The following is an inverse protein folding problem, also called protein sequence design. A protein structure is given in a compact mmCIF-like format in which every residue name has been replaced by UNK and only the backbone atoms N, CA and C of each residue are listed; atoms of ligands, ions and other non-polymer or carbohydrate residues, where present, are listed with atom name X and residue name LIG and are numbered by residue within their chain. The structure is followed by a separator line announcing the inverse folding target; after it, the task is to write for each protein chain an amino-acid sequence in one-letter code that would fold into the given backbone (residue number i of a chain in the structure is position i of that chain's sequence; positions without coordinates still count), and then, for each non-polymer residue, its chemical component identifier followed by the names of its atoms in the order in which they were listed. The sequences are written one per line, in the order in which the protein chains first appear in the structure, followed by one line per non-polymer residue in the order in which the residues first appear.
data_IF_864332379003
#
_entry.id   IF_864332379003
#
_cell.length_a   1.000
_cell.length_b   1.000
_cell.length_c   1.000
_cell.angle_alpha   90.00
_cell.angle_beta   90.00
_cell.angle_gamma   90.00
#
_symmetry.space_group_name_H-M   'P 1'
#
loop_
_entity.id
_entity.type
_entity.pdbx_description
1 polymer ?
#
# COMPACT_ATOMS: atom_id res chain seq x y z
N UNK A 1 16.50 10.06 -29.03
CA UNK A 1 15.23 10.48 -28.56
C UNK A 1 14.41 11.63 -29.60
N UNK A 2 13.44 11.38 -29.12
CA UNK A 2 12.33 11.85 -30.68
C UNK A 2 11.18 12.76 -30.52
N UNK A 3 11.16 13.19 -31.04
CA UNK A 3 10.52 15.18 -30.81
C UNK A 3 9.07 14.61 -29.75
N UNK A 4 8.50 13.74 -30.69
CA UNK A 4 7.54 12.85 -29.46
C UNK A 4 7.81 12.29 -28.50
N UNK A 5 8.97 11.86 -27.96
CA UNK A 5 9.00 11.41 -26.53
C UNK A 5 9.17 12.79 -25.82
N UNK A 6 9.84 13.91 -25.97
CA UNK A 6 10.13 14.77 -25.42
C UNK A 6 8.36 15.84 -24.98
N UNK A 7 7.60 15.65 -25.72
CA UNK A 7 6.34 16.75 -26.34
C UNK A 7 5.68 15.12 -24.99
N UNK A 8 5.45 14.37 -24.69
CA UNK A 8 4.91 13.23 -23.63
C UNK A 8 5.80 13.56 -22.43
N UNK A 9 6.64 13.71 -22.33
CA UNK A 9 7.69 13.99 -21.28
C UNK A 9 7.15 15.34 -20.56
N UNK A 10 6.88 16.31 -21.32
CA UNK A 10 6.62 17.46 -20.94
C UNK A 10 5.17 17.92 -20.85
N UNK A 11 3.92 17.11 -21.44
CA UNK A 11 2.65 17.21 -20.95
C UNK A 11 2.67 16.05 -19.47
N UNK A 12 3.49 15.22 -19.50
CA UNK A 12 3.33 14.62 -18.19
C UNK A 12 4.12 15.11 -16.99
N UNK A 13 4.77 15.95 -17.50
CA UNK A 13 5.09 17.36 -16.13
C UNK A 13 4.02 18.05 -15.50
N UNK A 14 3.35 18.53 -16.19
CA UNK A 14 2.11 19.51 -15.92
C UNK A 14 1.08 18.94 -15.61
N UNK A 15 0.87 17.54 -15.09
CA UNK A 15 -0.08 17.04 -14.89
C UNK A 15 0.17 17.26 -13.21
N UNK A 16 -1.12 17.31 -12.28
CA UNK A 16 -1.24 17.76 -10.85
C UNK A 16 -0.69 16.24 -9.87
N UNK A 17 0.67 16.27 -9.00
CA UNK A 17 0.31 14.98 -8.44
C UNK A 17 -0.36 14.28 -7.83
N UNK A 18 -0.81 13.22 -7.98
CA UNK A 18 -1.98 12.02 -7.23
C UNK A 18 -1.57 11.65 -5.70
N UNK A 19 -0.31 11.42 -5.92
CA UNK A 19 0.46 10.46 -4.41
C UNK A 19 2.10 11.06 -4.47
N UNK A 20 2.37 11.86 -3.15
CA UNK A 20 3.32 12.09 -2.92
C UNK A 20 4.10 11.27 -1.55
N UNK A 21 5.37 11.19 -2.18
CA UNK A 21 6.46 10.26 -0.50
C UNK A 21 7.18 10.91 -0.66
N UNK A 22 7.26 11.51 0.65
CA UNK A 22 8.48 12.15 1.27
C UNK A 22 9.50 11.56 2.17
N UNK A 23 10.79 11.44 2.03
CA UNK A 23 11.50 11.08 2.93
C UNK A 23 10.99 9.76 4.00
N UNK A 24 10.46 8.81 3.24
CA UNK A 24 9.34 7.66 4.27
C UNK A 24 10.63 6.78 4.29
N UNK A 25 10.95 6.33 5.86
CA UNK A 25 11.15 5.33 6.27
C UNK A 25 10.21 4.43 7.37
N UNK A 26 10.70 3.16 7.22
CA UNK A 26 9.98 1.90 8.00
C UNK A 26 10.76 0.71 8.67
N UNK A 27 10.44 0.64 9.66
CA UNK A 27 11.57 0.19 10.87
C UNK A 27 10.51 -1.23 11.71
N UNK A 28 10.41 -2.11 11.90
CA UNK A 28 9.86 -2.75 12.55
C UNK A 28 11.08 -3.42 13.66
N UNK A 29 10.25 -3.53 14.87
CA UNK A 29 11.06 -4.04 15.98
C UNK A 29 10.57 -5.49 16.17
N UNK A 30 11.12 -6.47 16.06
CA UNK A 30 11.38 -7.43 15.79
C UNK A 30 11.59 -8.25 17.25
N UNK A 31 10.68 -9.19 18.15
CA UNK A 31 11.43 -9.81 19.21
C UNK A 31 12.38 -11.17 19.07
N UNK A 32 13.81 -10.81 19.81
CA UNK A 32 14.68 -11.31 19.45
C UNK A 32 13.91 -12.98 20.20
N UNK A 33 13.60 -14.44 19.70
CA UNK A 33 13.86 -15.38 20.60
C UNK A 33 14.45 -15.52 21.11
N UNK A 34 13.92 -15.53 22.38
CA UNK A 34 14.91 -16.10 23.93
C UNK A 34 14.79 -17.61 23.50
N UNK A 35 16.07 -18.36 22.89
CA UNK A 35 16.82 -19.49 22.54
C UNK A 35 16.41 -19.71 24.32
N UNK A 36 15.56 -20.59 24.64
CA UNK A 36 15.19 -20.83 26.42
C UNK A 36 16.62 -21.46 27.18
N UNK A 37 17.20 -20.72 27.75
CA UNK A 37 17.32 -20.98 29.56
C UNK A 37 17.47 -19.72 30.32
N UNK A 38 16.92 -20.02 31.40
CA UNK A 38 16.85 -19.13 32.70
C UNK A 38 18.21 -18.32 33.07
N UNK A 39 19.05 -18.81 32.71
CA UNK A 39 20.90 -18.67 32.73
C UNK A 39 20.55 -17.23 32.01
N UNK A 40 20.36 -17.47 30.61
CA UNK A 40 21.02 -16.55 29.22
C UNK A 40 19.66 -15.19 29.60
N UNK A 41 18.36 -15.80 30.09
CA UNK A 41 17.59 -14.63 30.50
C UNK A 41 18.26 -13.31 31.78
N UNK A 42 18.98 -13.88 32.57
CA UNK A 42 19.59 -13.26 33.44
C UNK A 42 20.86 -12.93 33.23
N UNK A 43 22.18 -13.14 32.48
CA UNK A 43 22.78 -12.90 31.86
C UNK A 43 22.47 -11.56 30.93
N UNK A 44 21.50 -11.74 30.11
CA UNK A 44 21.16 -10.67 29.09
C UNK A 44 20.88 -9.83 29.76
N UNK A 45 20.13 -9.21 30.98
CA UNK A 45 19.43 -8.58 31.99
C UNK A 45 20.66 -7.73 32.35
N UNK A 46 21.80 -7.95 32.76
CA UNK A 46 22.76 -7.39 33.32
C UNK A 46 23.60 -6.93 32.46
N UNK A 47 23.39 -7.35 30.92
CA UNK A 47 24.13 -6.69 29.53
C UNK A 47 23.15 -5.91 29.40
N UNK A 48 22.24 -5.65 29.38
CA UNK A 48 21.14 -4.72 29.26
C UNK A 48 20.64 -4.81 27.85
N UNK A 49 20.97 -6.08 27.01
CA UNK A 49 20.56 -6.18 25.88
C UNK A 49 18.83 -6.24 25.89
N UNK A 50 18.26 -5.13 25.21
CA UNK A 50 16.89 -5.28 25.00
C UNK A 50 16.63 -6.32 23.93
N UNK A 51 15.62 -6.93 24.74
CA UNK A 51 15.07 -7.85 23.40
C UNK A 51 14.51 -8.15 22.02
N UNK A 52 14.90 -6.93 21.34
CA UNK A 52 14.22 -6.35 20.18
C UNK A 52 15.75 -6.11 19.08
N UNK A 53 15.27 -6.94 18.09
CA UNK A 53 15.76 -6.20 17.03
C UNK A 53 15.34 -5.78 15.80
N UNK A 54 15.59 -3.98 15.48
CA UNK A 54 14.85 -3.31 14.81
C UNK A 54 15.66 -3.62 13.43
N UNK A 55 14.73 -3.74 12.25
CA UNK A 55 14.58 -4.52 10.91
C UNK A 55 14.04 -3.24 10.73
N UNK A 56 15.27 -2.23 9.50
CA UNK A 56 15.00 -1.23 8.50
C UNK A 56 14.44 -2.34 7.46
N UNK A 57 13.18 -1.94 7.14
CA UNK A 57 12.72 -2.49 5.89
C UNK A 57 12.66 -1.36 4.26
N UNK A 58 12.19 -0.34 5.01
CA UNK A 58 12.68 1.31 3.98
C UNK A 58 13.15 2.04 4.45
N UNK A 59 13.89 2.94 3.56
CA UNK A 59 15.14 3.63 4.21
C UNK A 59 15.13 5.12 3.14
N UNK A 60 14.35 6.00 3.46
CA UNK A 60 14.83 7.34 2.95
C UNK A 60 13.75 7.25 1.49
N UNK A 61 12.94 6.76 1.04
CA UNK A 61 11.92 6.42 0.33
C UNK A 61 11.35 8.04 -0.24
N UNK A 62 11.64 8.49 -1.42
CA UNK A 62 11.05 9.59 -1.86
C UNK A 62 10.16 9.49 -4.05
N UNK A 63 9.54 9.67 -3.56
CA UNK A 63 9.10 9.64 -5.63
C UNK A 63 7.35 10.46 -5.01
N UNK A 64 7.27 11.05 -5.95
CA UNK A 64 5.98 11.44 -6.71
C UNK A 64 4.85 10.83 -8.12
N UNK A 65 3.66 10.36 -7.61
CA UNK A 65 3.04 10.15 -9.20
C UNK A 65 1.59 11.08 -9.35
N UNK A 66 1.65 10.78 -10.52
CA UNK A 66 1.27 12.26 -11.53
C UNK A 66 -0.39 11.35 -11.56
N UNK A 67 -1.08 12.08 -11.67
CA UNK A 67 -2.64 12.23 -12.23
C UNK A 67 -2.44 11.20 -13.57
N UNK A 68 -3.10 10.12 -13.72
CA UNK A 68 -3.14 9.29 -14.88
C UNK A 68 -2.08 8.79 -15.04
N UNK A 69 -1.00 8.24 -14.28
CA UNK A 69 0.47 7.96 -14.53
C UNK A 69 0.31 6.20 -14.31
N UNK A 70 0.89 5.48 -14.78
CA UNK A 70 0.99 4.00 -14.84
C UNK A 70 2.47 4.37 -14.00
N UNK A 71 2.55 3.63 -12.61
CA UNK A 71 3.54 3.74 -11.68
C UNK A 71 3.72 2.22 -11.16
N UNK A 72 4.92 1.74 -11.49
CA UNK A 72 5.45 0.25 -11.25
C UNK A 72 6.91 -0.13 -9.98
N UNK A 73 6.51 -0.65 -9.24
CA UNK A 73 7.09 -1.11 -8.01
C UNK A 73 7.95 -2.12 -8.45
N UNK A 74 9.26 -2.15 -8.77
CA UNK A 74 9.82 -3.27 -9.44
C UNK A 74 10.94 -3.85 -8.11
N UNK A 75 11.30 -4.86 -7.54
CA UNK A 75 12.71 -5.09 -7.04
C UNK A 75 12.59 -6.64 -6.34
N UNK A 76 13.76 -7.35 -5.30
CA UNK A 76 13.57 -8.71 -5.04
C UNK A 76 12.37 -8.92 -4.15
N UNK A 77 12.38 -10.34 -3.72
CA UNK A 77 11.45 -10.61 -2.21
C UNK A 77 12.32 -10.11 -1.32
N UNK A 78 11.06 -9.31 -0.79
CA UNK A 78 11.28 -8.99 0.58
C UNK A 78 12.24 -7.82 0.54
N UNK A 79 12.26 -6.84 -0.35
CA UNK A 79 13.11 -5.51 -0.76
C UNK A 79 11.93 -4.40 0.07
N UNK A 80 10.78 -5.04 0.60
CA UNK A 80 9.93 -3.89 1.34
C UNK A 80 8.55 -3.63 -0.02
N UNK A 81 8.40 -4.06 -0.52
CA UNK A 81 7.73 -3.71 -1.88
C UNK A 81 6.06 -3.81 -1.04
N UNK A 82 5.84 -4.57 -0.34
CA UNK A 82 4.36 -4.60 0.21
C UNK A 82 3.90 -3.84 1.41
N UNK A 83 5.48 -3.77 2.17
CA UNK A 83 5.44 -2.35 3.28
C UNK A 83 5.22 -1.20 2.71
N UNK A 84 5.91 -0.51 1.29
CA UNK A 84 5.39 0.67 0.49
C UNK A 84 4.18 0.63 0.47
N UNK A 85 3.38 -0.64 -0.47
CA UNK A 85 2.43 -0.63 -0.53
C UNK A 85 1.21 -0.15 0.49
N UNK A 86 1.62 -0.85 1.55
CA UNK A 86 0.71 -0.54 2.55
C UNK A 86 0.87 0.60 3.48
N UNK A 87 1.93 0.73 3.54
CA UNK A 87 1.56 2.69 3.99
C UNK A 87 1.14 3.40 2.74
N UNK A 88 1.45 3.37 1.48
CA UNK A 88 0.96 4.10 0.79
C UNK A 88 -0.71 3.99 1.06
N UNK A 89 -1.46 2.81 0.91
CA UNK A 89 -2.81 2.33 1.76
C UNK A 89 -3.08 2.54 3.46
N UNK A 90 -2.11 3.81 4.03
CA UNK A 90 -2.44 3.84 5.38
C UNK A 90 -2.72 2.82 6.23
N UNK A 91 -2.46 1.44 5.75
CA UNK A 91 -2.68 0.12 7.04
C UNK A 91 -1.07 0.47 7.62
N UNK A 92 0.14 0.62 7.31
CA UNK A 92 0.84 1.23 8.20
C UNK A 92 1.08 2.58 8.41
N UNK A 93 1.72 3.66 9.39
CA UNK A 93 2.11 4.86 9.14
C UNK A 93 3.77 4.45 9.49
N UNK A 94 4.45 6.10 8.52
CA UNK A 94 5.82 5.12 8.27
C UNK A 94 6.50 5.73 9.74
N UNK A 95 7.73 5.71 9.97
CA UNK A 95 8.64 5.77 10.91
C UNK A 95 9.28 7.84 10.87
N UNK A 96 9.31 7.57 9.94
CA UNK A 96 9.61 9.16 9.07
C UNK A 96 9.29 9.72 7.59
N UNK A 97 9.23 10.85 7.53
CA UNK A 97 8.86 11.13 6.41
C UNK A 97 7.29 11.11 6.19
N UNK A 98 6.73 11.91 4.88
CA UNK A 98 4.91 12.02 4.75
C UNK A 98 4.79 11.63 3.55
N UNK A 99 3.79 10.90 3.26
CA UNK A 99 2.43 10.43 2.52
C UNK A 99 1.25 11.19 2.28
N UNK A 100 1.19 12.06 1.19
CA UNK A 100 0.68 13.00 0.51
C UNK A 100 -0.30 11.65 -0.06
N UNK A 101 -1.90 11.95 -0.59
CA UNK A 101 -2.16 11.02 -1.63
C UNK A 101 -3.60 12.68 -1.98
N UNK A 102 -3.54 12.70 -3.05
CA UNK A 102 -4.66 13.70 -3.75
C UNK A 102 -5.96 12.93 -3.93
N UNK A 103 -7.15 12.52 -3.49
CA UNK A 103 -8.44 11.97 -4.02
C UNK A 103 -8.59 10.69 -3.29
N UNK A 104 -9.33 9.80 -4.11
CA UNK A 104 -9.43 8.35 -2.86
C UNK A 104 -9.00 7.45 -4.13
N UNK A 105 -7.85 7.02 -3.04
CA UNK A 105 -6.88 5.23 -2.61
C UNK A 105 -7.74 4.86 -2.59
N UNK A 106 -7.78 3.23 -3.43
CA UNK A 106 -8.72 2.32 -3.37
C UNK A 106 -7.45 0.73 -3.56
N UNK A 107 -6.66 0.41 -2.59
CA UNK A 107 -5.91 -0.44 -2.33
C UNK A 107 -6.79 -1.77 -2.73
N UNK A 108 -5.75 -2.38 -3.45
CA UNK A 108 -6.32 -3.47 -4.01
C UNK A 108 -4.75 -4.60 -3.86
N UNK A 109 -4.45 -4.90 -2.02
CA UNK A 109 -3.46 -5.38 -2.05
C UNK A 109 -3.09 -7.02 -2.08
N UNK A 110 -4.12 -6.96 -1.91
CA UNK A 110 -5.03 -8.89 -2.21
C UNK A 110 -6.07 -9.51 -2.99
N UNK A 111 -5.92 -9.79 -3.95
CA UNK A 111 -6.87 -10.49 -4.61
C UNK A 111 -7.76 -11.47 -4.09
N UNK A 112 -9.29 -11.09 -4.02
CA UNK A 112 -10.45 -11.95 -3.39
C UNK A 112 -10.24 -11.66 -1.72
N UNK A 113 -9.65 -10.77 -0.60
CA UNK A 113 -10.00 -10.59 0.03
C UNK A 113 -10.83 -9.47 0.66
N UNK A 114 -11.95 -10.22 1.25
CA UNK A 114 -13.70 -9.74 1.32
C UNK A 114 -14.87 -10.07 0.58
N UNK A 115 -14.25 -11.35 0.27
CA UNK A 115 -15.23 -11.82 -0.69
C UNK A 115 -15.76 -12.98 0.53
N UNK A 116 -16.87 -12.60 0.94
CA UNK A 116 -18.10 -13.42 1.58
C UNK A 116 -18.55 -14.73 0.85
N UNK A 117 -18.14 -16.01 0.88
CA UNK A 117 -18.56 -16.96 0.52
C UNK A 117 -19.85 -17.25 0.34
N UNK A 118 -20.44 -16.59 1.66
CA UNK A 118 -21.47 -16.95 1.98
C UNK A 118 -22.79 -15.88 1.60
N UNK A 119 -22.56 -14.92 0.90
CA UNK A 119 -23.37 -13.88 0.55
C UNK A 119 -23.10 -13.98 -0.95
N UNK A 120 -24.20 -13.71 -1.91
CA UNK A 120 -24.53 -13.33 -3.21
C UNK A 120 -23.24 -12.08 -3.77
N UNK A 121 -23.06 -12.45 -4.93
CA UNK A 121 -22.44 -11.42 -5.68
C UNK A 121 -22.14 -10.12 -5.77
N UNK A 122 -23.86 -9.76 -5.80
CA UNK A 122 -24.01 -8.38 -5.66
C UNK A 122 -23.93 -8.02 -4.06
N UNK A 123 -24.60 -8.92 -2.85
CA UNK A 123 -23.65 -7.66 -1.78
C UNK A 123 -22.79 -8.34 -1.49
N UNK A 124 -21.67 -8.74 -2.08
CA UNK A 124 -19.96 -8.77 -1.99
C UNK A 124 -19.52 -7.47 -2.80
N UNK A 125 -20.13 -7.04 -3.62
CA UNK A 125 -20.03 -5.62 -4.65
C UNK A 125 -20.36 -4.34 -3.11
N UNK A 126 -21.55 -4.59 -2.74
CA UNK A 126 -21.95 -3.60 -2.04
C UNK A 126 -21.24 -3.49 -0.65
N UNK A 127 -20.76 -5.10 0.29
CA UNK A 127 -19.42 -5.18 1.29
C UNK A 127 -18.43 -4.28 0.81
N UNK A 128 -17.72 -4.90 -0.32
CA UNK A 128 -16.85 -4.37 -0.72
C UNK A 128 -16.61 -3.16 -0.99
N UNK A 129 -17.60 -2.36 -1.58
CA UNK A 129 -18.06 -1.14 -2.02
C UNK A 129 -17.69 -0.09 -0.64
N UNK A 130 -18.69 -0.39 0.61
CA UNK A 130 -18.92 -0.20 1.64
C UNK A 130 -17.40 0.50 2.21
N UNK A 131 -16.81 -0.99 2.51
CA UNK A 131 -15.29 -1.12 3.08
C UNK A 131 -14.14 -0.12 2.80
N UNK A 132 -14.47 0.17 1.62
CA UNK A 132 -13.72 0.85 0.20
C UNK A 132 -14.21 2.42 0.57
N UNK A 133 -15.08 2.95 1.56
CA UNK A 133 -16.03 3.72 1.86
C UNK A 133 -16.54 4.38 0.63
N UNK A 134 -17.36 3.77 -0.34
CA UNK A 134 -18.10 4.16 -1.34
C UNK A 134 -19.53 4.36 -0.86
N UNK A 135 -20.29 5.58 -0.70
CA UNK A 135 -21.69 5.56 -0.86
C UNK A 135 -22.32 4.88 -1.55
N UNK A 136 -23.82 4.26 -1.11
CA UNK A 136 -24.56 3.06 -2.04
C UNK A 136 -24.89 3.84 -3.46
N UNK A 137 -24.97 4.98 -3.50
CA UNK A 137 -25.10 5.73 -4.80
C UNK A 137 -24.10 5.32 -5.98
N UNK A 138 -22.86 5.66 -5.08
CA UNK A 138 -21.70 6.02 -6.17
C UNK A 138 -21.11 3.88 -6.35
N UNK A 139 -21.93 3.06 -5.71
CA UNK A 139 -21.74 1.70 -5.59
C UNK A 139 -22.85 1.12 -6.82
N UNK A 140 -24.05 1.43 -6.78
CA UNK A 140 -24.47 1.67 -7.72
C UNK A 140 -24.40 1.93 -9.43
N UNK A 141 -23.98 2.90 -9.46
CA UNK A 141 -23.50 3.50 -10.33
C UNK A 141 -22.27 2.45 -11.63
N UNK A 142 -21.42 2.14 -10.72
CA UNK A 142 -20.34 1.02 -10.56
C UNK A 142 -21.42 -0.36 -11.17
N UNK A 143 -22.13 -0.65 -10.37
CA UNK A 143 -22.53 -1.79 -10.34
C UNK A 143 -23.51 -2.01 -12.10
N UNK A 144 -24.15 -1.24 -12.01
CA UNK A 144 -24.67 -0.92 -13.51
C UNK A 144 -23.42 -0.85 -14.23
N UNK A 145 -22.54 -0.20 -14.67
CA UNK A 145 -21.56 -0.17 -15.71
C UNK A 145 -21.00 -1.43 -15.53
N UNK A 146 -20.52 -2.40 -14.73
CA UNK A 146 -19.45 -3.69 -14.64
C UNK A 146 -21.22 -4.49 -15.54
N UNK A 147 -22.09 -4.58 -15.22
CA UNK A 147 -23.20 -5.08 -15.90
C UNK A 147 -23.29 -5.16 -17.13
N UNK A 148 -23.31 -4.06 -17.48
CA UNK A 148 -23.41 -3.55 -18.85
C UNK A 148 -21.83 -3.64 -19.65
N UNK A 149 -20.97 -4.04 -19.25
CA UNK A 149 -19.33 -4.55 -19.62
C UNK A 149 -19.36 -6.26 -19.88
N UNK A 150 -20.33 -6.57 -18.94
CA UNK A 150 -20.15 -8.35 -18.95
C UNK A 150 -21.43 -8.65 -20.08
N UNK A 151 -22.14 -8.57 -20.40
CA UNK A 151 -23.07 -8.83 -21.56
C UNK A 151 -22.84 -8.60 -23.05
N UNK A 152 -22.68 -10.16 -23.36
CA UNK A 152 -22.30 -10.54 -24.66
C UNK A 152 -23.07 -10.14 -25.41
N UNK A 153 -22.98 -8.85 -26.56
CA UNK A 153 -23.72 -8.57 -27.63
C UNK A 153 -24.21 -9.65 -28.40
#
# INVERSE_FOLDING_TARGET
MNKMDKAMEQKNADRPVALKVEHVSKNFKLPVERAGSLKNMLFNWLRGIRGYRTQEVLKDITFDIKQGEFFGIVGKNGSGKSTLLKLISQIYTPNTGTIEVDGKLVPFIELGVGFNPELTGRENVYLNGAMLGFSNDEIDAMYLSLIHISEPT
#
